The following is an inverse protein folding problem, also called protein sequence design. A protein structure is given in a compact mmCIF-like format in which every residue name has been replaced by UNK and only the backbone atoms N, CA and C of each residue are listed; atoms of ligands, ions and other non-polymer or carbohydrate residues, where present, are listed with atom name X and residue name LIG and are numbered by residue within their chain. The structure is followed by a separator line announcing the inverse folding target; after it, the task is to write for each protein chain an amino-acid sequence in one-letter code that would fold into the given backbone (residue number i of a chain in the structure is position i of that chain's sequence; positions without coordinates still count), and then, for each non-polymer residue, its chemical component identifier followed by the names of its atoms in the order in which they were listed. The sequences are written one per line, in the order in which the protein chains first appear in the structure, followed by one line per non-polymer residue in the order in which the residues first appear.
data_IF_619417260592
#
_entry.id   IF_619417260592
#
_cell.length_a   1.000
_cell.length_b   1.000
_cell.length_c   1.000
_cell.angle_alpha   90.00
_cell.angle_beta   90.00
_cell.angle_gamma   90.00
#
_symmetry.space_group_name_H-M   'P 1'
#
loop_
_entity.id
_entity.type
_entity.pdbx_description
1 polymer ?
#
# COMPACT_ATOMS: atom_id res chain seq x y z
N UNK A 1 23.01 -22.09 -9.45
CA UNK A 1 21.33 -22.19 -8.36
C UNK A 1 21.66 -21.43 -7.11
N UNK A 2 22.44 -21.77 -5.79
CA UNK A 2 23.05 -21.43 -4.87
C UNK A 2 23.41 -19.99 -5.05
N UNK A 3 24.44 -19.58 -5.97
CA UNK A 3 25.18 -18.37 -6.13
C UNK A 3 23.82 -17.11 -6.38
N UNK A 4 22.95 -17.69 -6.90
CA UNK A 4 21.85 -16.97 -7.56
C UNK A 4 20.24 -16.81 -6.68
N UNK A 5 20.59 -17.31 -5.98
CA UNK A 5 19.58 -17.35 -4.63
C UNK A 5 21.00 -16.29 -3.84
N UNK A 6 21.70 -16.39 -3.30
CA UNK A 6 22.37 -15.50 -2.67
C UNK A 6 22.65 -14.42 -3.07
N UNK A 7 22.76 -13.81 -4.57
CA UNK A 7 22.67 -13.05 -5.17
C UNK A 7 21.50 -11.91 -5.20
N UNK A 8 20.41 -12.69 -5.32
CA UNK A 8 19.25 -11.88 -5.47
C UNK A 8 18.93 -10.85 -4.30
N UNK A 9 18.17 -9.86 -4.69
CA UNK A 9 17.67 -9.00 -4.17
C UNK A 9 16.56 -9.81 -3.08
N UNK A 10 17.00 -9.59 -1.60
CA UNK A 10 16.22 -9.84 -0.77
C UNK A 10 15.99 -9.01 0.34
N UNK A 11 14.58 -8.97 0.73
CA UNK A 11 14.85 -7.72 1.94
C UNK A 11 14.36 -6.54 1.77
N UNK A 12 14.47 -5.06 2.45
CA UNK A 12 14.49 -4.26 1.89
C UNK A 12 15.39 -3.63 1.24
N UNK A 13 14.99 -3.03 0.30
CA UNK A 13 16.05 -2.35 -1.31
C UNK A 13 15.56 -1.02 -0.66
N UNK A 14 14.58 -0.25 -0.27
CA UNK A 14 14.46 1.14 -0.37
C UNK A 14 13.59 1.56 1.08
N UNK A 15 13.82 2.59 1.87
CA UNK A 15 13.04 3.21 2.54
C UNK A 15 12.57 4.64 1.36
N UNK A 16 11.45 5.06 2.49
CA UNK A 16 10.75 6.35 1.98
C UNK A 16 11.26 7.67 2.37
N UNK A 17 12.03 8.16 1.51
CA UNK A 17 12.89 9.52 1.79
C UNK A 17 12.10 10.13 3.04
N UNK A 18 10.91 10.80 3.03
CA UNK A 18 10.25 11.46 3.62
C UNK A 18 8.92 10.81 4.95
N UNK A 19 9.25 9.88 4.93
CA UNK A 19 8.13 8.99 6.33
C UNK A 19 9.68 8.32 6.43
N UNK A 20 9.83 9.01 8.01
CA UNK A 20 11.02 7.91 8.59
C UNK A 20 10.67 6.22 8.99
N UNK A 21 11.50 5.44 9.13
CA UNK A 21 11.72 4.65 9.34
C UNK A 21 10.49 3.35 8.42
N UNK A 22 10.12 3.51 7.40
CA UNK A 22 8.88 3.46 6.64
C UNK A 22 10.20 2.89 5.03
N UNK A 23 9.47 1.40 4.92
CA UNK A 23 10.14 0.76 3.76
C UNK A 23 9.15 1.01 2.58
N UNK A 24 9.65 1.67 1.28
CA UNK A 24 9.09 2.12 -0.15
C UNK A 24 9.10 0.55 -0.67
N UNK A 25 10.75 -0.06 -0.55
CA UNK A 25 10.62 -1.16 -1.53
C UNK A 25 11.30 -2.69 -1.11
N UNK A 26 10.88 -3.80 -1.18
CA UNK A 26 11.42 -4.50 -0.32
C UNK A 26 10.70 -5.87 -1.11
N UNK A 27 11.82 -6.84 -1.19
CA UNK A 27 11.36 -8.33 -1.80
C UNK A 27 11.76 -9.54 -0.86
N UNK A 28 10.69 -10.68 -1.18
CA UNK A 28 11.02 -11.86 0.04
C UNK A 28 10.88 -13.42 -0.87
N UNK A 29 12.49 -13.91 -0.84
CA UNK A 29 12.66 -14.67 -1.21
C UNK A 29 11.57 -15.61 -0.34
N UNK A 30 10.62 -16.24 -0.77
CA UNK A 30 9.29 -16.50 0.09
C UNK A 30 9.66 -18.21 0.14
N UNK A 31 9.81 -19.13 -1.20
CA UNK A 31 9.79 -20.38 -1.35
C UNK A 31 10.94 -20.49 -2.19
N UNK A 32 11.28 -21.84 -2.08
CA UNK A 32 12.51 -22.02 -2.86
C UNK A 32 12.41 -23.99 -3.00
N UNK A 33 11.92 -24.37 -3.74
CA UNK A 33 12.08 -25.92 -3.89
C UNK A 33 12.56 -26.26 -4.73
N UNK A 34 13.54 -27.20 -4.79
CA UNK A 34 14.37 -28.14 -5.83
C UNK A 34 14.63 -29.50 -5.49
N UNK A 35 14.37 -30.18 -6.53
CA UNK A 35 13.81 -31.66 -6.81
C UNK A 35 13.77 -32.30 -8.17
N UNK A 36 13.78 -33.31 -8.40
CA UNK A 36 13.55 -33.69 -9.57
C UNK A 36 14.26 -32.92 -10.99
N UNK A 37 15.67 -32.70 -10.71
CA UNK A 37 16.31 -31.83 -11.62
C UNK A 37 15.52 -30.48 -12.29
N UNK A 38 14.58 -30.00 -11.26
CA UNK A 38 13.88 -28.96 -11.62
C UNK A 38 13.94 -28.11 -10.09
N UNK A 39 14.15 -27.12 -10.19
CA UNK A 39 13.74 -25.26 -8.94
C UNK A 39 12.83 -24.33 -9.50
N UNK A 40 11.88 -24.27 -8.62
CA UNK A 40 11.12 -23.58 -8.50
C UNK A 40 10.91 -22.37 -7.16
N UNK A 41 11.26 -20.96 -7.42
CA UNK A 41 11.78 -19.95 -6.84
C UNK A 41 10.16 -19.41 -6.83
N UNK A 42 9.94 -18.66 -5.54
CA UNK A 42 8.94 -17.77 -5.53
C UNK A 42 9.41 -16.81 -5.00
N UNK A 43 9.04 -15.37 -5.42
CA UNK A 43 9.57 -13.98 -4.79
C UNK A 43 7.91 -13.21 -4.86
N UNK A 44 8.10 -12.51 -3.70
CA UNK A 44 7.42 -11.57 -3.13
C UNK A 44 7.92 -10.05 -3.17
N UNK A 45 7.47 -9.49 -4.67
CA UNK A 45 8.35 -7.89 -4.59
C UNK A 45 6.88 -7.35 -3.77
N UNK A 46 7.42 -5.91 -3.35
CA UNK A 46 6.65 -4.70 -2.54
C UNK A 46 7.14 -3.62 -3.10
N UNK A 47 6.66 -2.09 -3.82
CA UNK A 47 6.76 -1.08 -3.32
C UNK A 47 5.33 -0.32 -3.43
N UNK A 48 5.34 0.88 -2.82
CA UNK A 48 4.64 2.09 -3.25
C UNK A 48 5.06 2.87 -3.96
N UNK A 49 6.31 2.78 -4.67
CA UNK A 49 6.21 3.40 -6.07
C UNK A 49 6.62 2.48 -7.19
N UNK A 50 5.92 3.08 -8.03
CA UNK A 50 5.51 1.93 -9.22
C UNK A 50 6.40 1.78 -10.10
N UNK A 51 7.53 2.95 -10.19
CA UNK A 51 8.69 2.95 -10.85
C UNK A 51 9.69 2.05 -10.06
N UNK A 52 9.93 2.12 -9.36
CA UNK A 52 10.31 1.23 -7.83
C UNK A 52 10.51 -0.16 -7.84
N UNK A 53 8.92 -0.68 -7.99
CA UNK A 53 8.47 -1.98 -8.43
C UNK A 53 8.80 -2.16 -9.40
N UNK A 54 8.67 -1.49 -10.67
CA UNK A 54 9.10 -2.21 -12.12
C UNK A 54 10.94 -2.72 -12.15
N UNK A 55 11.17 -1.53 -11.40
CA UNK A 55 12.96 -1.58 -11.21
C UNK A 55 13.41 -2.93 -10.67
N UNK A 56 12.45 -3.58 -9.78
CA UNK A 56 12.90 -4.45 -8.70
C UNK A 56 12.48 -5.81 -9.63
N UNK A 57 11.67 -5.85 -9.92
CA UNK A 57 11.33 -6.72 -10.97
C UNK A 57 12.10 -7.04 -11.92
N UNK A 58 12.45 -6.13 -12.51
CA UNK A 58 13.55 -6.09 -13.79
C UNK A 58 15.14 -6.50 -13.26
N UNK A 59 15.19 -6.20 -12.26
CA UNK A 59 16.48 -6.65 -11.32
C UNK A 59 16.57 -8.21 -11.30
N UNK A 60 15.67 -8.73 -10.61
CA UNK A 60 15.60 -9.94 -10.47
C UNK A 60 15.05 -10.92 -11.54
N UNK A 61 14.58 -10.34 -12.75
CA UNK A 61 14.05 -10.82 -13.86
C UNK A 61 15.62 -11.05 -14.39
N UNK A 62 16.52 -10.32 -14.44
CA UNK A 62 17.95 -10.26 -14.98
C UNK A 62 18.69 -11.66 -14.09
N UNK A 63 18.51 -11.28 -12.70
CA UNK A 63 19.39 -11.98 -11.85
C UNK A 63 18.75 -13.51 -12.30
N UNK A 64 18.00 -13.47 -12.19
CA UNK A 64 16.87 -15.54 -12.46
C UNK A 64 17.84 -15.66 -13.92
N UNK A 65 17.23 -14.67 -14.73
CA UNK A 65 17.51 -15.11 -16.32
C UNK A 65 19.06 -15.36 -17.15
N UNK A 66 20.10 -14.83 -15.97
CA UNK A 66 21.29 -15.28 -16.35
C UNK A 66 21.71 -16.33 -15.75
N UNK A 67 21.06 -16.90 -14.68
CA UNK A 67 21.13 -18.37 -14.68
C UNK A 67 20.18 -19.23 -15.16
N UNK A 68 19.93 -18.83 -16.49
CA UNK A 68 19.10 -20.29 -17.48
C UNK A 68 17.66 -20.43 -17.02
N UNK A 69 17.52 -19.46 -15.80
CA UNK A 69 15.57 -19.89 -15.36
C UNK A 69 14.59 -18.83 -15.86
N UNK A 70 13.32 -19.67 -16.46
CA UNK A 70 12.58 -19.01 -16.91
C UNK A 70 11.82 -17.97 -15.59
N UNK A 71 11.61 -16.67 -16.30
CA UNK A 71 10.69 -15.65 -14.86
C UNK A 71 9.36 -15.42 -15.51
N UNK A 72 8.51 -15.72 -14.82
CA UNK A 72 7.49 -14.85 -14.99
C UNK A 72 6.88 -13.88 -13.94
N UNK A 73 6.60 -12.85 -14.64
CA UNK A 73 5.78 -11.67 -13.93
C UNK A 73 4.26 -12.04 -13.83
N UNK A 74 3.51 -11.78 -12.27
CA UNK A 74 2.72 -11.85 -12.26
C UNK A 74 1.33 -11.19 -11.02
N UNK A 75 0.29 -11.05 -10.71
CA UNK A 75 -0.30 -10.12 -9.59
C UNK A 75 0.29 -8.36 -9.22
N UNK A 76 0.77 -8.26 -10.55
CA UNK A 76 0.91 -6.58 -10.32
C UNK A 76 -0.03 -5.65 -10.33
N UNK A 77 -0.37 -4.87 -9.06
CA UNK A 77 -0.60 -3.59 -8.85
C UNK A 77 -0.30 -2.51 -8.41
N UNK A 78 -1.09 -1.17 -8.40
CA UNK A 78 -0.33 -0.19 -8.49
C UNK A 78 -0.12 0.26 -7.09
N UNK A 79 1.30 0.58 -6.60
CA UNK A 79 1.63 1.07 -5.22
C UNK A 79 0.82 2.72 -5.24
N UNK A 80 0.49 2.65 -3.41
CA UNK A 80 -0.31 4.06 -2.70
C UNK A 80 1.24 4.93 -2.27
N UNK A 81 1.53 5.86 -3.09
CA UNK A 81 2.41 6.51 -2.29
C UNK A 81 1.45 7.31 -0.66
N UNK A 82 2.26 7.64 0.06
CA UNK A 82 2.13 8.63 0.98
C UNK A 82 2.34 9.97 0.75
N UNK A 83 1.21 10.49 1.32
CA UNK A 83 1.03 12.19 0.80
C UNK A 83 0.84 13.06 2.52
N UNK A 84 1.83 13.29 3.11
CA UNK A 84 1.86 13.56 4.43
C UNK A 84 1.01 15.14 4.32
N UNK A 85 0.94 15.98 3.61
CA UNK A 85 0.13 16.85 2.96
C UNK A 85 -1.15 17.00 2.53
N UNK A 86 -1.91 15.64 2.52
CA UNK A 86 -3.24 15.40 2.37
C UNK A 86 -4.24 16.12 3.14
N UNK A 87 -5.17 16.90 2.47
CA UNK A 87 -6.47 17.85 2.64
C UNK A 87 -7.35 17.04 3.61
N UNK A 88 -7.70 15.59 3.24
CA UNK A 88 -8.66 14.71 3.76
C UNK A 88 -7.77 14.10 4.82
N UNK A 89 -6.36 13.87 5.24
CA UNK A 89 -5.39 13.35 6.59
C UNK A 89 -5.77 14.46 7.26
N UNK A 90 -5.08 16.13 7.09
CA UNK A 90 -5.36 17.21 7.81
C UNK A 90 -6.77 17.18 8.65
N UNK A 91 -8.04 17.29 7.79
CA UNK A 91 -9.47 17.75 7.81
C UNK A 91 -9.30 16.58 9.26
N UNK A 92 -9.36 15.16 8.90
CA UNK A 92 -10.10 13.80 9.46
C UNK A 92 -8.67 14.14 11.10
N UNK A 93 -7.58 14.22 11.06
CA UNK A 93 -6.58 14.41 12.30
C UNK A 93 -7.59 15.61 13.08
N UNK A 94 -7.82 16.34 12.73
CA UNK A 94 -8.72 17.85 12.98
C UNK A 94 -9.73 17.12 13.60
N UNK A 95 -10.08 16.39 13.26
CA UNK A 95 -11.83 15.96 13.34
C UNK A 95 -11.75 14.87 14.89
N UNK A 96 -10.63 14.16 14.37
CA UNK A 96 -10.34 13.33 15.56
C UNK A 96 -10.02 13.98 16.86
N UNK A 97 -9.11 14.82 16.88
CA UNK A 97 -8.67 15.26 17.98
C UNK A 97 -9.67 16.26 18.30
N UNK A 98 -11.01 16.74 17.94
CA UNK A 98 -12.39 17.48 18.58
C UNK A 98 -13.04 16.39 19.15
N UNK A 99 -13.04 15.52 18.49
CA UNK A 99 -14.24 14.03 19.02
C UNK A 99 -13.04 13.35 20.51
N UNK A 100 -12.21 13.16 19.96
CA UNK A 100 -11.72 11.91 21.11
C UNK A 100 -10.48 12.86 22.28
N UNK A 101 -10.22 13.93 21.82
CA UNK A 101 -9.45 14.62 22.72
C UNK A 101 -7.93 14.11 22.70
N UNK A 102 -7.82 13.19 21.92
CA UNK A 102 -5.77 12.82 21.74
C UNK A 102 -5.74 12.81 20.12
N UNK A 103 -4.68 13.06 19.69
CA UNK A 103 -4.38 12.69 18.58
C UNK A 103 -4.13 11.46 17.86
N UNK A 104 -4.77 11.03 16.26
CA UNK A 104 -4.39 10.04 15.83
C UNK A 104 -3.30 9.53 15.53
N UNK A 105 -2.88 8.08 15.67
CA UNK A 105 -1.54 7.64 14.92
C UNK A 105 -1.69 7.71 13.81
N UNK A 106 -1.05 8.52 12.86
CA UNK A 106 -0.79 8.65 11.52
C UNK A 106 0.23 7.95 10.69
N UNK A 107 0.07 6.47 10.31
CA UNK A 107 0.93 5.35 9.99
C UNK A 107 1.04 5.13 8.21
N UNK A 108 2.15 4.52 8.02
CA UNK A 108 1.89 4.10 6.45
C UNK A 108 2.59 2.95 6.85
N UNK A 109 1.50 2.26 6.30
CA UNK A 109 2.05 0.39 6.41
C UNK A 109 2.55 0.23 5.02
N UNK A 110 3.72 -1.11 4.71
CA UNK A 110 3.87 -1.58 3.39
C UNK A 110 3.35 -2.86 3.26
N UNK A 111 2.26 -1.98 2.88
CA UNK A 111 1.07 -3.65 2.32
C UNK A 111 0.48 -2.66 1.27
N UNK A 112 -0.12 -3.76 0.46
CA UNK A 112 -1.16 -3.27 -1.02
C UNK A 112 -2.55 -2.70 -0.20
N UNK A 113 -2.79 -2.11 -0.60
CA UNK A 113 -4.33 -1.69 -0.05
C UNK A 113 -5.23 -0.94 -1.26
N UNK A 114 -5.95 -1.28 -1.69
CA UNK A 114 -7.25 -0.96 -2.21
C UNK A 114 -7.01 0.74 -2.91
N UNK A 115 -6.00 1.57 -2.11
CA UNK A 115 -6.08 2.96 -2.17
C UNK A 115 -5.18 3.07 -3.20
N UNK A 116 -4.07 2.24 -3.61
CA UNK A 116 -3.35 2.08 -5.04
C UNK A 116 -3.89 1.65 -5.89
N UNK A 117 -5.25 1.07 -5.83
CA UNK A 117 -5.91 0.62 -7.01
C UNK A 117 -7.08 1.58 -7.90
N UNK A 118 -7.82 2.31 -6.52
CA UNK A 118 -8.29 3.57 -6.61
C UNK A 118 -7.75 4.70 -7.06
N UNK A 119 -6.60 5.01 -6.75
CA UNK A 119 -5.67 6.14 -6.97
C UNK A 119 -4.97 5.88 -8.76
N UNK A 120 -5.32 5.00 -8.91
CA UNK A 120 -4.33 4.25 -10.58
C UNK A 120 -5.82 4.32 -11.54
N UNK A 121 -7.08 4.75 -10.93
CA UNK A 121 -8.02 4.49 -11.67
C UNK A 121 -9.08 6.10 -11.42
N UNK A 122 -8.83 6.68 -10.55
CA UNK A 122 -8.95 7.96 -10.68
C UNK A 122 -8.04 9.13 -10.19
N UNK A 123 -7.18 9.62 -10.88
CA UNK A 123 -5.79 10.26 -10.79
C UNK A 123 -6.46 11.69 -10.06
N UNK A 124 -5.57 12.17 -8.64
CA UNK A 124 -6.04 13.32 -8.12
C UNK A 124 -6.73 12.88 -7.18
N UNK A 125 -7.10 11.94 -6.68
CA UNK A 125 -8.31 11.22 -5.79
C UNK A 125 -7.37 11.58 -4.63
N UNK A 126 -7.67 12.67 -3.48
CA UNK A 126 -7.20 12.43 -2.00
C UNK A 126 -7.85 11.56 -1.56
N UNK A 127 -6.74 10.66 -0.79
CA UNK A 127 -7.74 9.41 -0.18
C UNK A 127 -7.12 9.36 1.45
N UNK A 128 -7.58 8.44 2.32
CA UNK A 128 -7.02 8.19 3.47
C UNK A 128 -7.47 6.74 3.59
N UNK A 129 -6.67 5.70 4.86
CA UNK A 129 -7.67 4.13 5.19
C UNK A 129 -7.55 4.18 6.63
N UNK A 130 -8.46 3.83 7.11
CA UNK A 130 -8.71 3.24 8.43
C UNK A 130 -10.02 3.07 9.12
N UNK A 131 -10.23 2.22 10.01
CA UNK A 131 -10.83 1.61 10.58
C UNK A 131 -10.59 0.83 11.79
N UNK A 132 -11.77 -0.19 11.89
CA UNK A 132 -11.44 -0.47 13.61
C UNK A 132 -10.27 -1.40 14.03
N UNK A 133 -10.17 -2.03 15.14
CA UNK A 133 -8.91 -2.27 15.55
C UNK A 133 -8.80 -3.78 15.25
N UNK A 134 -8.59 -4.45 14.33
CA UNK A 134 -7.99 -5.51 13.84
C UNK A 134 -6.91 -6.64 14.92
N UNK A 135 -7.04 -7.90 15.34
CA UNK A 135 -5.76 -8.38 15.45
C UNK A 135 -5.53 -9.58 14.44
N UNK A 136 -4.64 -10.04 14.36
CA UNK A 136 -3.79 -10.90 13.66
C UNK A 136 -4.78 -11.20 12.23
N UNK A 137 -4.40 -10.48 11.39
CA UNK A 137 -5.05 -9.86 10.20
C UNK A 137 -4.31 -11.27 9.38
N UNK A 138 -5.49 -12.03 8.13
CA UNK A 138 -4.84 -13.06 7.15
C UNK A 138 -5.16 -14.49 8.10
N UNK A 139 -5.47 -14.48 9.68
CA UNK A 139 -5.06 -15.81 9.26
C UNK A 139 -6.19 -16.22 10.29
N UNK A 140 -6.52 -17.74 10.63
CA UNK A 140 -7.38 -18.48 11.29
C UNK A 140 -8.38 -17.61 12.38
N UNK A 141 -7.08 -16.79 13.25
CA UNK A 141 -7.33 -16.14 14.13
C UNK A 141 -7.51 -14.65 14.15
N UNK A 142 -7.79 -14.20 13.18
CA UNK A 142 -8.03 -13.12 12.32
C UNK A 142 -9.79 -12.29 13.51
N UNK A 143 -9.64 -11.24 13.86
CA UNK A 143 -10.50 -10.90 15.37
C UNK A 143 -10.71 -9.31 14.99
N UNK A 144 -11.70 -8.84 15.09
CA UNK A 144 -12.31 -7.11 15.50
C UNK A 144 -12.04 -6.94 16.64
N UNK A 145 -11.58 -6.03 17.38
CA UNK A 145 -11.96 -5.77 18.86
C UNK A 145 -13.28 -4.49 18.36
N UNK A 146 -14.36 -5.12 19.52
CA UNK A 146 -15.62 -4.33 19.57
C UNK A 146 -15.96 -3.16 19.81
N UNK A 147 -15.00 -2.99 20.88
CA UNK A 147 -15.15 -1.31 21.20
C UNK A 147 -14.64 -0.26 19.97
N UNK A 148 -13.90 -1.01 19.40
CA UNK A 148 -13.10 0.15 18.50
C UNK A 148 -14.15 0.42 17.13
N UNK A 149 -15.00 -0.62 16.92
CA UNK A 149 -15.73 -0.57 15.74
C UNK A 149 -16.83 0.62 16.17
N UNK A 150 -17.60 0.19 17.37
CA UNK A 150 -17.94 1.98 17.82
C UNK A 150 -17.37 3.18 17.57
N UNK A 151 -16.26 3.13 18.01
CA UNK A 151 -15.37 4.32 18.14
C UNK A 151 -15.15 4.85 16.43
N UNK A 152 -14.91 4.02 15.31
CA UNK A 152 -14.64 3.98 14.21
C UNK A 152 -15.92 4.20 13.41
N UNK A 153 -17.25 4.00 13.68
CA UNK A 153 -18.46 4.23 13.67
C UNK A 153 -18.77 6.16 13.76
N UNK A 154 -18.51 6.14 14.75
CA UNK A 154 -18.70 7.84 15.53
C UNK A 154 -17.79 8.71 14.44
N UNK A 155 -16.54 8.25 14.36
CA UNK A 155 -15.66 9.19 13.76
C UNK A 155 -16.01 8.89 12.13
N UNK A 156 -16.36 7.69 11.57
CA UNK A 156 -16.67 7.83 10.15
C UNK A 156 -17.85 8.63 10.21
N UNK A 157 -19.49 9.24 11.03
CA UNK A 157 -20.53 9.46 10.39
C UNK A 157 -19.95 10.97 11.02
N UNK A 158 -18.73 11.38 11.80
CA UNK A 158 -18.63 12.52 12.08
C UNK A 158 -17.82 13.42 11.36
N UNK A 159 -16.93 12.27 10.30
CA UNK A 159 -16.04 12.86 9.05
C UNK A 159 -17.40 13.36 8.02
N UNK A 160 -18.15 12.74 7.96
CA UNK A 160 -19.19 12.94 6.63
C UNK A 160 -19.99 14.03 6.94
N UNK A 161 -20.30 14.13 8.10
CA UNK A 161 -21.22 15.39 8.73
C UNK A 161 -20.02 16.71 8.37
N UNK A 162 -19.25 16.65 8.06
CA UNK A 162 -18.05 17.46 8.23
C UNK A 162 -17.57 18.45 6.88
N UNK A 163 -17.92 16.80 5.99
CA UNK A 163 -17.57 17.54 4.41
C UNK A 163 -18.40 18.24 3.89
N UNK A 164 -17.66 19.20 3.23
CA UNK A 164 -17.98 20.29 2.43
C UNK A 164 -18.88 19.96 1.50
N UNK A 165 -20.33 20.29 1.10
CA UNK A 165 -21.11 20.50 -0.01
C UNK A 165 -19.98 20.69 -1.18
N UNK A 166 -20.35 19.81 -2.06
CA UNK A 166 -20.07 20.11 -3.23
C UNK A 166 -20.66 21.09 -4.14
N UNK A 167 -20.34 22.29 -4.58
CA UNK A 167 -20.81 23.52 -5.25
C UNK A 167 -20.34 22.85 -6.75
N UNK A 168 -21.57 22.51 -7.58
CA UNK A 168 -21.03 22.07 -9.13
C UNK A 168 -21.45 23.42 -9.60
N UNK A 169 -20.48 23.96 -10.18
CA UNK A 169 -20.66 25.26 -11.41
C UNK A 169 -20.48 24.25 -12.40
N UNK A 170 -21.97 24.19 -12.86
CA UNK A 170 -22.51 24.17 -14.52
C UNK A 170 -22.18 24.78 -15.24
N UNK A 171 -21.01 25.36 -15.78
CA UNK A 171 -20.53 26.05 -17.20
C UNK A 171 -21.55 25.13 -18.10
N UNK A 172 -22.28 25.68 -19.13
CA UNK A 172 -22.99 25.61 -20.57
C UNK A 172 -21.85 26.53 -21.64
N UNK A 173 -21.01 25.95 -22.05
CA UNK A 173 -20.73 26.84 -23.11
C UNK A 173 -21.25 26.63 -24.37
N UNK A 174 -22.39 27.17 -24.52
CA UNK A 174 -23.08 27.44 -26.26
C UNK A 174 -21.99 27.83 -27.03
N UNK A 175 -21.46 26.80 -28.27
CA UNK A 175 -20.90 27.34 -29.28
C UNK A 175 -21.95 27.76 -30.14
N UNK A 176 -22.47 28.92 -30.63
CA UNK A 176 -23.26 29.32 -31.99
C UNK A 176 -22.17 29.17 -32.96
#
# INVERSE_FOLDING_TARGET
MISVLMDCQNGVMRMIPTVPDTVETSSNLAIVTIGGGKADVRILARSSCDTMKDFLADSLTACFSMAGMKVELSGSYSGWQPNVDSPILHAMTLSYKQQFGIEPAVKVIHAGLECGIIGANCPGLDMISFGPTLRSPHSPDERAYIPSVTKFYDFLVATLEQTPEKKFSLYITCLL
#
